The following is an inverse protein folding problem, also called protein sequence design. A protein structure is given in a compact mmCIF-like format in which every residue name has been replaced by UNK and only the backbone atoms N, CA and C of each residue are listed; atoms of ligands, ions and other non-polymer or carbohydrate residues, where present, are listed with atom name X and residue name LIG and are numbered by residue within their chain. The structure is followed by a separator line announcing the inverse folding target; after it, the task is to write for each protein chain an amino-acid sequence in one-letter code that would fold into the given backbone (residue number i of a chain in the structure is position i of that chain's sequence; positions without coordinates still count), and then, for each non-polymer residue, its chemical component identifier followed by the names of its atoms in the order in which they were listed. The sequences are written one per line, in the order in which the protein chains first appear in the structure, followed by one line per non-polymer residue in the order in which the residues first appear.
data_IF_130596217734
#
_entry.id   IF_130596217734
#
_cell.length_a   1.000
_cell.length_b   1.000
_cell.length_c   1.000
_cell.angle_alpha   90.00
_cell.angle_beta   90.00
_cell.angle_gamma   90.00
#
_symmetry.space_group_name_H-M   'P 1'
#
loop_
_entity.id
_entity.type
_entity.pdbx_description
1 polymer ?
#
# COMPACT_ATOMS: atom_id res chain seq x y z
N UNK A 1 22.53 17.76 12.13
CA UNK A 1 22.07 17.08 10.79
C UNK A 1 22.38 15.74 10.35
N UNK A 2 22.13 14.58 11.13
CA UNK A 2 22.91 13.33 10.62
C UNK A 2 22.32 13.33 8.95
N UNK A 3 23.11 13.10 8.03
CA UNK A 3 22.68 12.66 7.09
C UNK A 3 22.04 11.70 6.87
N UNK A 4 21.14 11.26 6.39
CA UNK A 4 20.56 10.02 5.35
C UNK A 4 21.43 9.52 4.89
N UNK A 5 21.61 8.19 4.66
CA UNK A 5 22.44 6.86 3.49
C UNK A 5 22.66 7.28 2.26
N UNK A 6 23.27 7.36 1.35
CA UNK A 6 22.68 7.94 0.50
C UNK A 6 22.15 6.85 -0.57
N UNK A 7 21.35 6.95 -0.96
CA UNK A 7 19.76 6.00 -1.68
C UNK A 7 21.28 5.15 -2.95
N UNK A 8 20.86 3.67 -2.86
CA UNK A 8 21.87 2.92 -3.93
C UNK A 8 20.76 2.82 -4.94
N UNK A 9 21.20 3.08 -5.89
CA UNK A 9 20.28 2.84 -7.13
C UNK A 9 20.36 1.04 -7.64
N UNK A 10 19.55 0.85 -8.69
CA UNK A 10 19.04 -0.72 -8.55
C UNK A 10 20.11 -1.84 -8.99
N UNK A 11 21.24 -1.17 -9.38
CA UNK A 11 22.11 -2.08 -9.77
C UNK A 11 23.27 -1.71 -8.63
N UNK A 12 23.77 -1.17 -8.05
CA UNK A 12 24.14 -0.82 -6.50
C UNK A 12 23.58 -1.48 -5.47
N UNK A 13 22.20 -2.08 -5.39
CA UNK A 13 21.48 -2.50 -4.78
C UNK A 13 21.53 -4.02 -4.98
N UNK A 14 21.32 -4.37 -6.00
CA UNK A 14 21.25 -5.79 -6.89
C UNK A 14 22.79 -6.34 -6.67
N UNK A 15 23.66 -5.41 -6.51
CA UNK A 15 25.20 -6.22 -6.54
C UNK A 15 25.66 -6.77 -4.92
N UNK A 16 25.26 -5.78 -3.86
CA UNK A 16 25.25 -5.75 -2.13
C UNK A 16 24.15 -7.17 -2.18
N UNK A 17 23.38 -6.85 -2.66
CA UNK A 17 21.98 -8.04 -1.85
C UNK A 17 22.53 -9.62 -2.68
N UNK A 18 23.31 -9.78 -3.71
CA UNK A 18 23.60 -10.94 -4.50
C UNK A 18 25.12 -10.97 -3.68
N UNK A 19 25.95 -10.08 -2.96
CA UNK A 19 27.00 -10.47 -2.11
C UNK A 19 26.46 -11.47 -0.79
N UNK A 20 25.36 -10.53 -0.06
CA UNK A 20 25.11 -10.74 0.82
C UNK A 20 24.48 -12.59 0.53
N UNK A 21 23.51 -12.66 -0.37
CA UNK A 21 22.74 -13.97 -0.67
C UNK A 21 23.81 -15.19 -0.89
N UNK A 22 25.24 -14.61 -1.34
CA UNK A 22 25.98 -15.42 -1.90
C UNK A 22 27.13 -15.71 -0.49
N UNK A 23 27.00 -15.31 0.35
CA UNK A 23 28.07 -15.16 1.70
C UNK A 23 26.83 -16.51 2.78
N UNK A 24 25.77 -15.93 2.56
CA UNK A 24 24.74 -17.04 3.09
C UNK A 24 25.11 -18.33 2.62
N UNK A 25 24.95 -18.48 1.42
CA UNK A 25 24.24 -20.09 0.31
C UNK A 25 25.65 -20.66 0.91
N UNK A 26 26.87 -19.75 0.87
CA UNK A 26 27.90 -20.51 0.54
C UNK A 26 28.82 -21.18 2.14
N UNK A 27 28.03 -20.53 3.21
CA UNK A 27 28.04 -21.45 4.20
C UNK A 27 29.59 -21.45 4.49
N UNK A 28 30.69 -20.35 4.76
CA UNK A 28 31.74 -20.60 5.72
C UNK A 28 31.96 -20.82 6.64
N UNK A 29 32.18 -22.39 7.05
CA UNK A 29 32.36 -22.66 8.43
C UNK A 29 33.69 -22.57 8.48
N UNK A 30 33.93 -21.10 9.28
CA UNK A 30 35.00 -20.98 10.36
C UNK A 30 34.00 -20.95 11.81
N UNK A 31 34.54 -22.07 12.17
CA UNK A 31 34.01 -21.86 13.69
C UNK A 31 34.96 -20.67 13.99
N UNK A 32 34.59 -19.60 14.40
CA UNK A 32 34.86 -18.73 15.28
C UNK A 32 34.71 -18.88 16.45
N UNK A 33 35.28 -19.15 17.45
CA UNK A 33 34.94 -19.58 19.10
C UNK A 33 34.72 -18.09 19.47
N UNK A 34 33.83 -17.69 18.82
CA UNK A 34 33.15 -16.48 19.90
C UNK A 34 32.98 -16.25 21.05
N UNK A 35 33.76 -15.69 22.13
CA UNK A 35 34.15 -15.52 23.82
C UNK A 35 32.55 -15.72 23.78
N UNK A 36 32.39 -16.87 24.86
CA UNK A 36 30.87 -16.77 25.71
C UNK A 36 31.15 -15.40 26.56
N UNK A 37 30.91 -14.18 26.22
CA UNK A 37 31.23 -12.86 26.76
C UNK A 37 29.28 -13.10 27.72
N UNK A 38 29.23 -13.22 28.94
CA UNK A 38 28.33 -12.49 30.04
C UNK A 38 27.11 -12.11 29.33
N UNK A 39 25.96 -12.68 28.93
CA UNK A 39 25.17 -12.22 28.62
C UNK A 39 23.87 -12.42 29.28
N UNK A 40 24.16 -12.29 31.02
CA UNK A 40 23.15 -12.88 31.80
C UNK A 40 22.74 -11.15 32.58
N UNK A 41 22.81 -10.41 32.36
CA UNK A 41 22.42 -8.82 32.51
C UNK A 41 21.46 -8.93 31.41
N UNK A 42 20.16 -9.14 31.27
CA UNK A 42 18.86 -8.45 30.58
C UNK A 42 19.56 -7.31 30.42
N UNK A 43 19.14 -6.21 29.77
CA UNK A 43 19.75 -4.33 29.88
C UNK A 43 18.24 -4.33 29.90
N UNK A 44 17.70 -4.13 31.53
CA UNK A 44 16.47 -3.68 31.90
C UNK A 44 16.71 -2.13 32.00
N UNK A 45 17.86 -1.45 31.02
CA UNK A 45 18.11 0.08 31.52
C UNK A 45 17.86 0.58 29.82
N UNK A 46 17.32 1.31 29.24
CA UNK A 46 16.94 1.49 27.79
C UNK A 46 18.19 2.23 26.92
N UNK A 47 18.39 1.20 25.82
CA UNK A 47 19.42 1.71 24.54
C UNK A 47 19.52 2.72 24.51
N UNK A 48 20.52 3.26 23.99
CA UNK A 48 20.76 5.11 24.12
C UNK A 48 21.25 5.31 22.46
N UNK A 49 21.71 3.75 21.95
CA UNK A 49 22.08 3.98 20.25
C UNK A 49 22.39 3.14 19.98
N UNK A 50 21.62 2.85 18.26
CA UNK A 50 21.95 2.11 17.74
C UNK A 50 23.53 1.33 18.14
N UNK A 51 24.44 2.16 17.67
CA UNK A 51 26.02 1.55 18.04
C UNK A 51 26.34 0.54 18.79
N UNK A 52 25.48 0.90 19.68
CA UNK A 52 25.60 -0.44 20.50
C UNK A 52 25.27 -1.38 21.11
N UNK A 53 24.68 -1.96 19.69
CA UNK A 53 23.83 -2.80 19.57
C UNK A 53 23.76 -3.39 18.55
N UNK A 54 24.55 -2.69 17.69
CA UNK A 54 25.17 -2.91 16.30
C UNK A 54 26.12 -4.61 16.31
N UNK A 55 27.02 -4.89 17.11
CA UNK A 55 27.51 -6.44 16.91
C UNK A 55 26.24 -7.58 16.86
N UNK A 56 25.45 -7.10 18.03
CA UNK A 56 24.47 -8.71 18.02
C UNK A 56 23.79 -8.39 16.61
N UNK A 57 23.23 -7.15 15.98
CA UNK A 57 22.49 -7.26 15.18
C UNK A 57 23.41 -7.82 14.04
N UNK A 58 24.40 -7.19 13.77
CA UNK A 58 25.32 -7.59 12.55
C UNK A 58 25.36 -9.48 12.95
N UNK A 59 25.49 -10.20 13.57
CA UNK A 59 25.93 -11.48 13.96
C UNK A 59 24.48 -12.10 13.67
N UNK A 60 23.17 -11.26 13.07
CA UNK A 60 22.47 -11.74 12.87
C UNK A 60 22.34 -11.87 10.89
N UNK A 61 22.44 -13.18 10.25
CA UNK A 61 22.40 -13.33 8.65
C UNK A 61 20.55 -12.58 8.42
N UNK A 62 20.91 -11.70 7.15
CA UNK A 62 19.46 -11.22 6.80
C UNK A 62 19.76 -10.32 5.56
N UNK A 63 18.55 -9.93 5.13
CA UNK A 63 18.75 -8.93 4.01
C UNK A 63 18.83 -7.45 4.51
N UNK A 64 19.18 -7.25 4.73
CA UNK A 64 19.43 -5.40 4.87
C UNK A 64 20.91 -5.14 4.80
N UNK A 65 20.88 -4.00 3.68
CA UNK A 65 21.97 -3.02 3.53
C UNK A 65 22.14 -1.84 4.24
N UNK A 66 23.65 -2.30 5.05
CA UNK A 66 24.32 -1.09 6.39
C UNK A 66 23.00 0.30 6.53
N UNK A 67 22.78 0.05 7.43
CA UNK A 67 22.18 1.22 7.98
C UNK A 67 20.48 1.49 7.32
N UNK A 68 20.00 0.43 7.26
CA UNK A 68 18.12 0.38 7.12
C UNK A 68 17.99 -0.50 8.81
N UNK A 69 19.03 -1.44 9.50
CA UNK A 69 18.82 -1.13 10.35
C UNK A 69 18.85 -0.59 11.78
N UNK A 70 19.42 0.55 11.94
CA UNK A 70 19.73 1.71 12.37
C UNK A 70 18.24 2.86 12.21
N UNK A 71 17.71 2.96 10.82
CA UNK A 71 16.80 3.51 10.98
C UNK A 71 15.28 2.39 11.39
N UNK A 72 15.18 1.40 11.06
CA UNK A 72 14.28 0.90 11.85
C UNK A 72 14.50 0.81 13.10
N UNK A 73 15.35 1.04 13.89
CA UNK A 73 15.79 1.15 15.56
C UNK A 73 15.37 2.36 15.66
N UNK A 74 16.00 3.55 15.35
CA UNK A 74 15.45 5.03 15.46
C UNK A 74 13.61 5.62 15.10
N UNK A 75 13.41 4.22 14.28
CA UNK A 75 12.01 5.04 13.86
C UNK A 75 10.73 4.51 14.64
N UNK A 76 11.47 3.13 15.50
CA UNK A 76 10.51 2.18 16.80
C UNK A 76 10.75 2.91 18.37
N UNK A 77 12.29 3.55 18.05
CA UNK A 77 12.83 4.46 19.46
C UNK A 77 11.90 5.64 19.43
N UNK A 78 11.80 6.26 18.34
CA UNK A 78 10.92 7.78 17.79
C UNK A 78 9.04 7.16 18.36
N UNK A 79 8.65 6.31 18.74
CA UNK A 79 7.36 5.99 18.81
C UNK A 79 6.88 6.02 20.59
N UNK A 80 5.69 6.36 20.83
CA UNK A 80 5.30 6.42 22.01
C UNK A 80 6.07 5.26 23.18
N UNK A 81 5.94 5.13 24.55
CA UNK A 81 6.37 4.30 25.23
C UNK A 81 5.86 2.79 25.14
N UNK A 82 4.43 3.01 24.54
CA UNK A 82 3.30 1.53 24.52
C UNK A 82 2.95 1.70 23.13
N UNK A 83 3.84 1.51 22.21
CA UNK A 83 3.24 1.17 20.80
C UNK A 83 3.49 0.33 20.31
N UNK A 84 2.47 -0.37 19.44
CA UNK A 84 2.74 -1.65 19.09
C UNK A 84 2.83 -1.55 17.51
N UNK A 85 4.10 -2.44 17.12
CA UNK A 85 4.54 -2.24 15.90
C UNK A 85 4.46 -4.20 15.63
N UNK A 86 4.17 -4.25 14.42
CA UNK A 86 4.07 -5.25 13.43
C UNK A 86 5.58 -5.44 12.63
N UNK A 87 6.03 -6.77 12.15
CA UNK A 87 6.65 -6.89 10.97
C UNK A 87 6.29 -7.98 10.09
N UNK A 88 6.00 -8.22 9.25
CA UNK A 88 6.00 -9.01 7.79
C UNK A 88 6.86 -9.73 7.64
N UNK A 89 7.46 -10.62 6.99
CA UNK A 89 8.50 -11.20 7.07
C UNK A 89 9.86 -10.70 7.67
N UNK A 90 10.43 -11.99 8.51
CA UNK A 90 10.90 -11.89 10.16
C UNK A 90 12.48 -12.71 10.02
N UNK A 91 11.96 -13.78 8.79
CA UNK A 91 13.24 -14.56 8.22
C UNK A 91 14.07 -15.38 9.66
N UNK A 92 15.11 -14.28 9.88
CA UNK A 92 16.05 -14.61 11.10
C UNK A 92 16.17 -13.53 12.16
N UNK A 93 15.17 -12.95 11.76
CA UNK A 93 14.94 -12.14 12.97
C UNK A 93 15.86 -10.62 13.16
N UNK A 94 16.73 -10.20 11.97
CA UNK A 94 18.29 -8.98 12.08
C UNK A 94 17.12 -7.97 12.34
N UNK A 95 15.82 -7.60 11.57
CA UNK A 95 15.18 -6.39 11.32
C UNK A 95 14.80 -6.50 12.71
N UNK A 96 14.33 -7.33 13.33
CA UNK A 96 13.19 -7.94 14.43
C UNK A 96 14.05 -7.21 15.57
N UNK A 97 15.56 -7.71 15.75
CA UNK A 97 16.46 -7.53 16.70
C UNK A 97 16.72 -6.22 16.88
N UNK A 98 17.00 -5.48 15.96
CA UNK A 98 17.22 -4.31 15.56
C UNK A 98 16.14 -3.55 16.26
N UNK A 99 15.19 -3.31 15.61
CA UNK A 99 13.73 -2.82 16.39
C UNK A 99 13.18 -3.20 17.76
N UNK A 100 13.75 -4.16 18.22
CA UNK A 100 13.23 -4.66 19.46
C UNK A 100 14.31 -4.41 20.57
N UNK A 101 15.13 -3.90 19.79
CA UNK A 101 16.38 -3.39 21.56
C UNK A 101 15.89 -1.70 21.59
N UNK A 102 15.01 -1.19 20.46
CA UNK A 102 14.30 0.02 20.84
C UNK A 102 13.55 0.07 21.61
N UNK A 103 12.38 -1.31 22.13
CA UNK A 103 11.60 -1.23 22.97
C UNK A 103 12.16 -1.65 24.15
N UNK A 104 13.43 -1.93 24.14
CA UNK A 104 13.85 -2.45 25.83
C UNK A 104 13.48 -0.81 27.51
N UNK A 105 13.08 -1.38 27.73
CA UNK A 105 12.76 -0.56 29.51
C UNK A 105 11.44 0.17 28.90
N UNK A 106 10.67 -0.12 27.65
CA UNK A 106 9.42 0.55 27.78
C UNK A 106 8.01 -0.45 27.62
N UNK A 107 7.20 -0.03 27.55
CA UNK A 107 6.20 -1.24 27.07
C UNK A 107 5.81 -1.43 25.52
N UNK A 108 6.26 -0.90 24.66
CA UNK A 108 6.30 -1.56 23.30
C UNK A 108 6.36 -2.85 22.95
N UNK A 109 5.30 -3.39 22.13
CA UNK A 109 5.47 -4.85 21.86
C UNK A 109 6.04 -4.88 19.95
N UNK A 110 6.28 -6.00 19.60
CA UNK A 110 6.91 -6.45 18.12
C UNK A 110 5.96 -7.45 17.89
N UNK A 111 5.23 -7.62 16.59
CA UNK A 111 4.26 -8.83 16.87
C UNK A 111 5.34 -8.82 15.18
N UNK A 112 5.74 -10.45 15.33
CA UNK A 112 6.02 -10.64 14.07
C UNK A 112 5.30 -12.07 13.42
N UNK A 113 4.90 -11.56 12.02
CA UNK A 113 4.25 -12.60 11.30
C UNK A 113 5.02 -13.05 9.90
N UNK A 114 5.12 -14.21 10.26
CA UNK A 114 5.81 -14.85 9.21
C UNK A 114 5.78 -16.44 8.81
N UNK A 115 5.48 -17.34 8.03
CA UNK A 115 4.99 -18.91 7.53
C UNK A 115 6.11 -19.44 8.22
N UNK A 116 7.94 -18.63 8.26
CA UNK A 116 8.59 -19.89 8.58
C UNK A 116 8.46 -21.28 7.68
N UNK A 117 7.77 -21.55 6.64
CA UNK A 117 7.59 -22.24 5.99
C UNK A 117 8.62 -22.48 4.60
N UNK A 118 10.00 -22.92 5.29
CA UNK A 118 11.14 -23.05 4.31
C UNK A 118 11.35 -24.76 4.16
N UNK A 119 10.46 -25.61 4.01
CA UNK A 119 10.55 -27.01 3.58
C UNK A 119 10.74 -27.57 2.09
N UNK A 120 11.51 -28.10 1.99
CA UNK A 120 12.02 -28.15 0.58
C UNK A 120 13.03 -26.99 -0.12
N UNK A 121 13.43 -25.86 0.74
CA UNK A 121 14.52 -25.22 0.17
C UNK A 121 15.46 -25.34 0.13
N UNK A 122 16.12 -25.32 -1.20
CA UNK A 122 17.76 -25.31 -1.26
C UNK A 122 18.74 -24.58 -0.48
N UNK A 123 17.99 -23.67 -0.28
CA UNK A 123 19.04 -22.18 0.11
C UNK A 123 19.07 -21.84 1.42
N UNK A 124 17.87 -22.58 2.25
CA UNK A 124 17.64 -22.02 3.57
C UNK A 124 17.49 -23.00 4.41
N UNK A 125 17.42 -23.30 5.66
CA UNK A 125 17.14 -24.81 6.76
C UNK A 125 15.44 -24.83 6.75
N UNK A 126 15.10 -26.04 7.08
CA UNK A 126 13.90 -26.14 7.30
C UNK A 126 13.43 -25.60 8.93
N UNK A 127 14.45 -25.48 10.01
CA UNK A 127 14.08 -25.06 11.31
C UNK A 127 14.43 -23.95 11.44
N UNK A 128 13.39 -22.64 10.85
CA UNK A 128 13.64 -21.47 10.53
C UNK A 128 13.45 -20.73 11.66
N UNK A 129 12.34 -21.14 12.17
CA UNK A 129 11.50 -20.74 13.14
C UNK A 129 12.64 -21.15 14.59
N UNK A 130 13.23 -22.03 14.71
CA UNK A 130 13.78 -22.39 16.21
C UNK A 130 15.13 -21.04 16.08
N UNK A 131 15.51 -20.99 14.74
CA UNK A 131 16.64 -20.21 14.16
C UNK A 131 16.15 -18.58 14.83
N UNK A 132 15.02 -17.73 14.45
CA UNK A 132 14.99 -16.73 14.73
C UNK A 132 14.63 -16.42 16.18
N UNK A 133 13.88 -17.79 16.70
CA UNK A 133 13.49 -17.50 18.31
C UNK A 133 14.39 -17.69 18.90
N UNK A 134 15.75 -18.61 18.59
CA UNK A 134 17.29 -18.29 19.40
C UNK A 134 17.99 -17.14 19.43
N UNK A 135 18.12 -16.04 18.41
CA UNK A 135 18.43 -15.51 17.89
C UNK A 135 17.49 -14.17 18.65
N UNK A 136 16.22 -14.24 18.79
CA UNK A 136 15.49 -13.25 19.79
C UNK A 136 15.91 -13.54 21.69
N UNK A 137 15.93 -14.70 21.92
CA UNK A 137 16.82 -15.08 23.45
C UNK A 137 17.98 -14.81 23.56
N UNK A 138 18.87 -15.26 22.58
CA UNK A 138 20.37 -14.64 22.92
C UNK A 138 20.51 -13.01 23.42
N UNK A 139 19.52 -12.57 22.35
CA UNK A 139 19.43 -11.25 22.63
C UNK A 139 18.97 -10.38 23.64
N UNK A 140 18.55 -11.30 24.94
CA UNK A 140 17.32 -10.70 25.89
C UNK A 140 16.00 -10.34 25.63
N UNK A 141 15.53 -10.88 24.28
CA UNK A 141 14.43 -9.37 23.78
C UNK A 141 13.08 -10.03 23.79
N UNK A 142 12.79 -11.47 23.84
CA UNK A 142 11.91 -12.32 24.27
C UNK A 142 10.51 -11.79 24.87
N UNK A 143 10.72 -10.86 26.25
CA UNK A 143 9.75 -9.99 26.54
C UNK A 143 8.87 -8.59 26.10
N UNK A 144 9.93 -8.60 24.72
CA UNK A 144 9.39 -7.59 23.73
C UNK A 144 8.99 -8.00 22.22
N UNK A 145 8.65 -9.43 22.16
CA UNK A 145 8.75 -9.79 20.74
C UNK A 145 7.94 -10.84 20.98
N UNK A 146 6.85 -11.12 20.19
CA UNK A 146 5.48 -11.63 19.69
C UNK A 146 5.84 -12.34 18.95
N UNK A 147 6.22 -13.87 18.56
CA UNK A 147 5.83 -14.53 16.77
C UNK A 147 4.16 -14.81 16.76
N UNK A 148 4.16 -14.54 15.30
CA UNK A 148 2.76 -15.29 15.14
C UNK A 148 2.92 -15.56 13.79
N UNK A 149 3.50 -16.99 13.73
CA UNK A 149 3.24 -18.04 12.89
C UNK A 149 2.39 -18.19 11.74
N UNK A 150 2.36 -17.75 10.68
CA UNK A 150 1.39 -17.59 9.52
C UNK A 150 1.66 -16.95 8.37
N UNK A 151 0.55 -17.04 7.65
CA UNK A 151 0.70 -15.67 6.19
C UNK A 151 -0.21 -14.82 6.97
N UNK A 152 0.69 -13.58 6.51
CA UNK A 152 0.16 -12.06 6.56
C UNK A 152 -1.55 -12.01 6.54
N UNK A 153 -2.16 -12.40 5.21
CA UNK A 153 -3.20 -12.61 5.26
C UNK A 153 -4.38 -13.65 6.40
N UNK A 154 -4.03 -14.58 6.90
CA UNK A 154 -4.56 -15.47 7.88
C UNK A 154 -4.64 -14.22 9.04
N UNK A 155 -2.84 -13.62 9.39
CA UNK A 155 -3.24 -12.82 10.36
C UNK A 155 -3.82 -11.64 10.97
N UNK A 156 -3.43 -11.19 9.64
CA UNK A 156 -4.17 -9.84 9.91
C UNK A 156 -5.35 -9.35 9.94
N UNK A 157 -5.88 -9.97 9.06
CA UNK A 157 -7.60 -10.54 8.91
C UNK A 157 -8.68 -10.77 10.33
N UNK A 158 -7.53 -11.38 11.24
CA UNK A 158 -8.09 -11.92 12.68
C UNK A 158 -6.79 -11.24 13.79
N UNK A 159 -6.35 -9.64 13.25
CA UNK A 159 -5.48 -8.85 14.23
C UNK A 159 -7.09 -8.12 15.13
N UNK A 160 -7.81 -8.09 14.98
CA UNK A 160 -8.97 -7.33 16.42
C UNK A 160 -8.94 -8.41 17.39
N UNK A 161 -8.80 -9.22 17.27
CA UNK A 161 -9.00 -10.40 18.10
C UNK A 161 -7.65 -10.93 18.49
N UNK A 162 -7.20 -10.78 17.91
CA UNK A 162 -5.55 -11.50 18.51
C UNK A 162 -4.96 -10.19 19.23
N UNK A 163 -5.41 -9.03 18.70
CA UNK A 163 -4.25 -7.76 19.58
C UNK A 163 -5.52 -6.69 20.40
N UNK A 164 -6.80 -7.37 20.67
CA UNK A 164 -8.05 -7.01 21.72
C UNK A 164 -8.29 -5.41 21.02
N UNK A 165 -8.50 -5.62 19.65
CA UNK A 165 -8.59 -4.20 18.71
C UNK A 165 -7.91 -3.18 19.17
N UNK A 166 -6.22 -3.25 19.93
CA UNK A 166 -4.98 -2.87 19.29
C UNK A 166 -5.17 -2.03 18.12
N UNK A 167 -4.64 -0.89 17.72
CA UNK A 167 -4.14 0.16 16.11
C UNK A 167 -2.81 -0.15 16.52
N UNK A 168 -2.33 -0.31 15.17
CA UNK A 168 -0.96 -0.86 14.69
C UNK A 168 -0.24 0.72 15.20
N UNK A 169 0.77 1.17 15.32
CA UNK A 169 1.24 2.11 15.39
C UNK A 169 2.33 2.30 14.50
N UNK A 170 3.22 1.21 13.99
CA UNK A 170 3.96 0.94 12.58
C UNK A 170 4.14 -0.13 12.56
N UNK A 171 4.20 -0.58 11.35
CA UNK A 171 4.03 -1.55 10.45
C UNK A 171 5.51 -1.79 9.50
N UNK A 172 6.15 -2.69 9.57
CA UNK A 172 7.33 -3.21 8.52
C UNK A 172 6.99 -4.37 7.76
N UNK A 173 6.95 -4.07 6.19
CA UNK A 173 6.35 -5.06 5.47
C UNK A 173 7.59 -5.38 4.52
N UNK A 174 8.03 -6.70 4.57
CA UNK A 174 9.62 -6.78 4.22
C UNK A 174 9.41 -8.46 3.77
N UNK A 175 7.92 -9.04 3.72
CA UNK A 175 7.74 -10.80 3.18
C UNK A 175 7.93 -10.98 1.82
N UNK A 176 6.96 -11.34 0.83
CA UNK A 176 7.05 -11.46 -0.65
C UNK A 176 7.17 -10.09 -1.23
N UNK A 177 8.18 -10.65 -2.48
CA UNK A 177 8.69 -9.07 -3.43
C UNK A 177 7.60 -9.18 -4.60
N UNK A 178 6.77 -10.25 -5.08
CA UNK A 178 5.70 -9.83 -6.23
C UNK A 178 4.31 -9.01 -5.24
N UNK A 179 4.01 -8.70 -6.99
CA UNK A 179 2.87 -7.90 -6.57
C UNK A 179 1.50 -7.89 -5.78
N UNK A 180 1.37 -9.65 -6.12
CA UNK A 180 0.37 -10.56 -5.40
C UNK A 180 0.38 -10.45 -4.03
N UNK A 181 1.46 -10.42 -3.70
CA UNK A 181 1.83 -10.80 -1.88
C UNK A 181 2.00 -9.22 -1.28
N UNK A 182 2.39 -8.72 -2.03
CA UNK A 182 2.74 -6.65 -1.42
C UNK A 182 1.85 -5.90 -1.78
N UNK A 183 0.84 -6.61 -2.79
CA UNK A 183 -0.45 -5.37 -2.25
C UNK A 183 -1.63 -6.08 -1.12
N UNK A 184 -1.87 -7.03 -1.31
CA UNK A 184 -2.84 -7.74 0.13
C UNK A 184 -2.01 -7.18 1.33
N UNK A 185 -0.78 -7.65 1.45
CA UNK A 185 0.03 -7.34 2.76
C UNK A 185 -0.25 -5.34 3.57
N UNK A 186 0.09 -4.56 2.64
CA UNK A 186 -0.39 -3.12 2.37
C UNK A 186 -1.62 -3.18 2.87
N UNK A 187 -2.67 -3.50 1.86
CA UNK A 187 -3.92 -3.06 1.89
C UNK A 187 -4.81 -3.65 3.00
N UNK A 188 -4.21 -5.01 3.96
CA UNK A 188 -4.86 -5.44 5.24
C UNK A 188 -4.13 -4.89 5.96
N UNK A 189 -2.85 -4.13 5.78
CA UNK A 189 -2.18 -3.21 7.32
C UNK A 189 -2.63 -2.18 7.34
N UNK A 190 -2.97 -1.52 5.89
CA UNK A 190 -3.94 0.10 6.19
C UNK A 190 -4.96 0.27 6.82
N UNK A 191 -5.77 -0.17 7.04
CA UNK A 191 -6.72 -0.16 8.33
C UNK A 191 -6.26 -0.58 9.87
N UNK A 192 -5.51 -1.35 9.93
CA UNK A 192 -5.10 -1.80 11.38
C UNK A 192 -4.02 -0.63 11.58
N UNK A 193 -3.43 -0.22 10.84
CA UNK A 193 -2.69 1.44 11.33
C UNK A 193 -3.46 2.15 11.59
N UNK A 194 -2.82 2.71 12.83
CA UNK A 194 -4.01 4.21 13.48
C UNK A 194 -3.41 5.50 12.79
N UNK A 195 -4.78 5.97 12.50
CA UNK A 195 -4.50 7.45 12.31
C UNK A 195 -3.31 8.20 12.75
N UNK A 196 -2.06 8.45 11.85
CA UNK A 196 -1.30 9.18 12.44
C UNK A 196 0.35 8.21 12.62
N UNK A 197 -0.18 6.87 12.36
CA UNK A 197 0.84 5.73 12.41
C UNK A 197 1.98 6.01 11.08
N UNK A 198 2.72 4.43 11.05
CA UNK A 198 3.31 4.45 10.23
C UNK A 198 3.55 3.15 9.63
N UNK A 199 4.06 3.25 8.09
CA UNK A 199 3.84 1.90 7.36
C UNK A 199 5.20 1.91 6.14
N UNK A 200 6.08 0.89 6.80
CA UNK A 200 7.14 1.16 5.33
C UNK A 200 6.70 -0.34 5.09
N UNK A 201 7.85 -0.21 3.46
CA UNK A 201 8.06 -1.15 2.98
C UNK A 201 9.17 -1.59 2.30
N UNK A 202 10.06 -2.75 2.77
CA UNK A 202 10.99 -2.99 1.80
C UNK A 202 11.75 -3.11 0.61
N UNK A 203 12.59 -3.49 0.15
CA UNK A 203 13.15 -3.27 -1.58
C UNK A 203 12.05 -2.93 -2.38
N UNK A 204 11.93 -1.26 -2.13
CA UNK A 204 11.34 -0.51 -2.69
C UNK A 204 12.45 0.20 -3.83
N UNK A 205 12.66 0.01 -4.93
CA UNK A 205 13.62 0.46 -6.13
C UNK A 205 15.01 -0.48 -6.24
N UNK A 206 14.60 -1.27 -5.36
CA UNK A 206 15.56 -2.77 -5.41
C UNK A 206 15.92 -3.68 -6.52
N UNK A 207 15.03 -3.59 -7.58
CA UNK A 207 14.85 -4.00 -8.70
C UNK A 207 13.84 -5.28 -8.48
N UNK A 208 13.02 -5.37 -7.79
CA UNK A 208 11.54 -6.01 -7.21
C UNK A 208 10.88 -4.80 -7.75
N UNK A 209 9.92 -5.29 -9.19
CA UNK A 209 8.96 -3.96 -10.25
C UNK A 209 7.30 -4.64 -9.37
N UNK A 210 7.13 -5.55 -8.35
CA UNK A 210 5.82 -5.75 -7.53
C UNK A 210 5.82 -4.64 -6.66
N UNK A 211 7.19 -4.77 -5.92
CA UNK A 211 7.05 -3.87 -4.63
C UNK A 211 6.83 -2.61 -4.82
N UNK A 212 7.46 -1.96 -5.76
CA UNK A 212 7.97 -0.65 -6.68
C UNK A 212 6.73 -0.34 -7.15
N UNK A 213 5.79 -1.05 -7.82
CA UNK A 213 4.53 -0.62 -8.00
C UNK A 213 3.44 -0.71 -7.10
N UNK A 214 3.39 -1.65 -6.15
CA UNK A 214 2.65 -1.42 -4.68
C UNK A 214 3.15 0.41 -4.44
N UNK A 215 4.32 0.72 -4.04
CA UNK A 215 4.66 1.84 -3.54
C UNK A 215 4.14 2.47 -4.28
N UNK A 216 4.62 3.11 -5.79
CA UNK A 216 4.28 4.09 -6.54
C UNK A 216 2.83 4.21 -6.61
N UNK A 217 1.59 2.98 -6.78
CA UNK A 217 0.34 3.05 -7.33
C UNK A 217 -0.32 3.11 -6.12
N UNK A 218 0.01 2.61 -4.86
CA UNK A 218 -0.86 2.76 -3.82
C UNK A 218 -0.79 3.50 -1.98
N UNK A 219 1.02 2.81 -1.63
CA UNK A 219 1.24 3.20 -0.36
C UNK A 219 1.95 4.95 -1.00
N UNK A 220 2.60 5.30 -1.82
CA UNK A 220 2.57 6.45 -1.96
C UNK A 220 1.94 7.79 -2.02
N UNK A 221 0.44 7.11 -2.45
CA UNK A 221 -0.87 7.71 -2.66
C UNK A 221 -1.56 7.76 -1.68
N UNK A 222 -1.64 6.71 -0.53
CA UNK A 222 -2.38 6.94 0.75
C UNK A 222 -1.62 7.41 1.84
N UNK A 223 -0.15 6.92 1.90
CA UNK A 223 0.73 7.67 2.75
C UNK A 223 1.11 9.65 2.52
N UNK A 224 1.72 10.05 3.72
CA UNK A 224 2.15 11.34 3.98
C UNK A 224 3.69 11.01 4.53
N UNK A 225 4.08 12.37 4.27
CA UNK A 225 5.28 12.86 5.50
C UNK A 225 6.48 11.35 4.98
N UNK A 226 6.65 11.45 3.66
CA UNK A 226 7.54 9.75 2.96
C UNK A 226 9.07 10.04 3.39
N UNK A 227 9.48 9.37 3.76
CA UNK A 227 11.09 8.95 4.42
C UNK A 227 12.10 7.81 3.41
N UNK A 228 12.97 7.70 3.26
CA UNK A 228 13.45 6.98 2.60
C UNK A 228 15.24 6.23 3.68
N UNK A 229 14.96 5.38 3.27
CA UNK A 229 16.73 4.99 3.76
C UNK A 229 16.85 3.67 2.96
N UNK A 230 17.97 3.80 1.63
CA UNK A 230 17.89 3.71 0.51
C UNK A 230 16.86 2.21 0.22
N UNK A 231 16.31 1.30 -0.21
CA UNK A 231 15.20 0.81 -0.55
C UNK A 231 13.99 0.66 0.35
N UNK A 232 14.05 1.21 1.97
CA UNK A 232 13.43 1.16 2.81
C UNK A 232 12.36 2.60 2.31
N UNK A 233 11.51 2.12 2.08
CA UNK A 233 10.56 3.38 1.70
C UNK A 233 9.20 3.73 2.91
N UNK A 234 9.18 4.40 3.68
CA UNK A 234 8.50 4.47 4.89
C UNK A 234 7.40 5.87 4.78
N UNK A 235 6.07 5.56 5.12
CA UNK A 235 4.96 6.79 5.11
C UNK A 235 4.07 6.90 6.25
N UNK A 236 4.06 7.70 6.70
CA UNK A 236 2.46 8.19 7.76
C UNK A 236 1.32 8.42 7.08
N UNK A 237 0.36 7.37 7.86
CA UNK A 237 -0.72 7.23 7.49
C UNK A 237 -1.91 8.99 8.03
N UNK A 238 -2.13 9.40 7.46
CA UNK A 238 -2.68 10.61 7.72
C UNK A 238 -3.63 10.64 9.27
N UNK A 239 -2.76 11.81 9.87
CA UNK A 239 -3.68 12.05 11.14
C UNK A 239 -5.17 11.94 11.34
N UNK A 240 -5.68 12.49 10.44
CA UNK A 240 -7.45 12.05 10.10
C UNK A 240 -7.12 10.77 9.35
N UNK A 241 -8.06 9.99 10.08
CA UNK A 241 -8.25 8.36 9.22
C UNK A 241 -8.86 9.21 8.10
N UNK A 242 -8.88 8.35 6.80
CA UNK A 242 -9.32 8.93 6.03
C UNK A 242 -10.84 8.31 6.63
N UNK A 243 -11.66 9.53 6.71
CA UNK A 243 -13.27 9.33 6.74
C UNK A 243 -13.71 8.26 5.79
N UNK A 244 -13.95 7.72 5.47
CA UNK A 244 -15.33 6.91 4.51
C UNK A 244 -15.96 7.75 4.47
N UNK A 245 -15.01 8.70 3.69
CA UNK A 245 -15.85 10.40 2.72
C UNK A 245 -14.12 10.88 2.39
N UNK A 246 -13.52 10.22 1.41
CA UNK A 246 -13.75 10.48 0.01
C UNK A 246 -14.29 11.98 0.07
N UNK A 247 -13.34 13.16 -0.11
CA UNK A 247 -14.03 14.89 -0.07
C UNK A 247 -15.44 14.89 -0.12
N UNK A 248 -16.49 14.87 1.01
CA UNK A 248 -18.15 14.23 0.50
C UNK A 248 -17.98 15.10 -0.86
N UNK A 249 -18.31 14.36 -1.97
CA UNK A 249 -18.68 15.22 -3.27
C UNK A 249 -20.28 14.88 -2.86
N UNK A 250 -20.92 15.73 -3.25
CA UNK A 250 -21.85 16.04 -2.52
C UNK A 250 -22.44 15.51 -4.14
N UNK A 251 -23.91 14.80 -4.01
CA UNK A 251 -24.21 14.08 -5.14
C UNK A 251 -24.67 15.31 -6.30
N UNK A 252 -24.21 15.12 -7.30
CA UNK A 252 -24.69 16.61 -8.42
C UNK A 252 -26.04 16.47 -8.40
N UNK A 253 -26.76 17.75 -8.09
CA UNK A 253 -27.77 18.47 -8.36
C UNK A 253 -28.64 17.80 -9.59
N UNK A 254 -29.10 16.77 -9.86
CA UNK A 254 -30.01 15.91 -11.01
C UNK A 254 -30.33 16.82 -11.53
N UNK A 255 -31.81 17.69 -11.02
CA UNK A 255 -32.47 18.62 -11.74
C UNK A 255 -31.54 19.85 -12.56
N UNK A 256 -30.47 20.43 -11.74
CA UNK A 256 -29.66 21.12 -12.45
C UNK A 256 -28.84 20.23 -13.77
N UNK A 257 -28.47 19.20 -13.54
CA UNK A 257 -27.75 18.58 -14.86
C UNK A 257 -28.05 18.18 -15.49
N UNK A 258 -29.74 16.98 -15.52
CA UNK A 258 -30.58 17.65 -16.30
C UNK A 258 -31.42 18.73 -17.62
N UNK A 259 -31.36 19.71 -16.60
CA UNK A 259 -31.52 20.82 -16.67
C UNK A 259 -30.83 21.17 -18.04
N UNK A 260 -29.23 21.51 -17.60
CA UNK A 260 -28.12 21.54 -18.50
C UNK A 260 -28.33 20.67 -19.71
N UNK A 261 -28.54 19.48 -19.63
CA UNK A 261 -28.45 18.47 -20.76
C UNK A 261 -29.98 18.89 -21.63
N UNK A 262 -30.80 19.14 -21.49
CA UNK A 262 -32.39 19.54 -21.90
C UNK A 262 -31.74 20.90 -22.66
N UNK A 263 -31.04 21.90 -22.17
CA UNK A 263 -30.70 22.84 -22.80
C UNK A 263 -29.88 23.33 -23.49
N UNK A 264 -28.10 22.23 -23.66
CA UNK A 264 -27.96 22.43 -24.47
C UNK A 264 -28.14 21.01 -25.86
N UNK A 265 -28.79 20.56 -25.69
CA UNK A 265 -29.48 19.76 -26.83
C UNK A 265 -30.77 20.57 -27.46
N UNK A 266 -31.00 21.79 -27.22
CA UNK A 266 -31.79 22.45 -27.73
C UNK A 266 -30.65 23.64 -28.51
N UNK A 267 -29.57 24.35 -27.68
CA UNK A 267 -28.35 24.96 -28.32
C UNK A 267 -27.49 24.72 -28.06
N UNK A 268 -26.43 23.79 -28.69
CA UNK A 268 -24.89 23.01 -28.24
C UNK A 268 -23.84 24.77 -28.14
N UNK A 269 -24.55 25.68 -28.68
CA UNK A 269 -23.68 26.97 -29.12
C UNK A 269 -23.48 27.91 -28.01
N UNK A 270 -24.57 27.64 -26.72
CA UNK A 270 -24.28 28.15 -26.15
C UNK A 270 -23.46 27.88 -25.04
N UNK A 271 -22.09 29.15 -25.34
CA UNK A 271 -20.95 29.22 -24.22
C UNK A 271 -21.41 28.80 -22.75
N UNK A 272 -22.32 29.77 -22.11
CA UNK A 272 -22.67 29.25 -21.01
C UNK A 272 -23.20 28.36 -19.87
N UNK A 273 -24.44 27.60 -21.35
CA UNK A 273 -24.73 25.75 -20.82
C UNK A 273 -23.16 25.28 -20.82
N UNK A 274 -22.51 25.48 -21.98
CA UNK A 274 -21.30 24.18 -22.41
C UNK A 274 -20.55 24.32 -20.92
N UNK A 275 -19.96 25.57 -20.62
CA UNK A 275 -19.35 25.79 -19.48
C UNK A 275 -19.71 25.29 -18.04
N UNK A 276 -21.07 25.58 -18.04
CA UNK A 276 -21.84 24.84 -16.76
C UNK A 276 -21.86 22.78 -16.65
N UNK A 277 -22.32 22.45 -18.19
CA UNK A 277 -22.15 21.38 -18.23
C UNK A 277 -20.95 20.39 -18.24
N UNK A 278 -19.87 21.29 -18.15
CA UNK A 278 -18.59 20.86 -18.08
C UNK A 278 -18.18 20.55 -16.58
N UNK A 279 -18.53 21.65 -15.81
CA UNK A 279 -18.62 21.72 -14.72
C UNK A 279 -19.56 20.65 -13.89
N UNK A 280 -20.43 20.15 -14.36
CA UNK A 280 -21.23 19.39 -13.63
C UNK A 280 -20.61 17.84 -14.49
N UNK A 281 -20.43 17.57 -15.32
CA UNK A 281 -19.86 16.27 -15.80
C UNK A 281 -18.64 16.00 -14.76
N UNK A 282 -17.95 16.73 -14.23
CA UNK A 282 -16.17 16.85 -13.69
C UNK A 282 -17.01 16.29 -12.36
N UNK A 283 -17.92 17.25 -11.74
CA UNK A 283 -18.74 16.92 -10.11
C UNK A 283 -19.12 15.43 -10.56
N UNK A 284 -19.75 15.04 -11.42
CA UNK A 284 -20.80 13.33 -11.80
C UNK A 284 -19.64 12.74 -11.68
N UNK A 285 -18.44 12.73 -12.52
CA UNK A 285 -17.26 11.79 -12.07
C UNK A 285 -16.59 11.53 -10.70
N UNK A 286 -16.14 12.51 -10.52
CA UNK A 286 -15.64 12.81 -9.48
C UNK A 286 -16.82 12.11 -8.02
N UNK A 287 -18.18 11.88 -8.23
CA UNK A 287 -18.99 11.48 -7.33
C UNK A 287 -19.00 9.74 -7.77
N UNK A 288 -19.27 9.21 -8.93
CA UNK A 288 -18.71 7.97 -9.00
C UNK A 288 -17.42 7.46 -8.60
N UNK A 289 -16.65 8.05 -8.60
CA UNK A 289 -15.25 7.79 -7.99
C UNK A 289 -15.11 7.41 -6.44
N UNK A 290 -15.66 8.76 -5.99
CA UNK A 290 -16.03 8.98 -4.35
C UNK A 290 -17.03 7.36 -3.69
N UNK A 291 -17.78 6.54 -4.34
CA UNK A 291 -18.38 5.77 -4.06
C UNK A 291 -18.10 4.26 -3.96
N UNK A 292 -18.08 3.46 -3.31
CA UNK A 292 -18.41 2.19 -2.76
C UNK A 292 -18.42 1.21 -3.68
N UNK A 293 -17.71 0.79 -4.83
CA UNK A 293 -18.12 -0.08 -5.59
C UNK A 293 -19.18 -0.87 -5.83
N UNK A 294 -19.09 -1.54 -4.62
CA UNK A 294 -20.63 -2.11 -4.23
C UNK A 294 -21.93 -1.72 -4.34
N UNK A 295 -21.99 0.14 -4.30
CA UNK A 295 -22.90 0.63 -3.66
C UNK A 295 -23.44 1.09 -5.70
N UNK A 296 -22.65 1.08 -6.35
CA UNK A 296 -22.69 1.15 -8.02
C UNK A 296 -23.88 1.16 -8.66
N UNK A 297 -24.39 -0.52 -8.41
CA UNK A 297 -25.19 -1.13 -9.29
C UNK A 297 -26.65 -0.10 -8.31
N UNK A 298 -26.73 0.34 -7.41
CA UNK A 298 -27.75 0.60 -6.79
C UNK A 298 -28.05 2.19 -7.27
N UNK A 299 -26.96 2.56 -6.85
CA UNK A 299 -27.00 3.99 -7.40
C UNK A 299 -27.16 4.54 -9.44
N UNK A 300 -26.84 3.40 -10.14
CA UNK A 300 -26.81 3.45 -11.12
C UNK A 300 -28.07 3.35 -12.00
N UNK A 301 -29.05 2.13 -11.14
CA UNK A 301 -30.26 1.52 -11.88
C UNK A 301 -31.43 3.03 -10.71
N UNK A 302 -30.73 3.75 -10.16
CA UNK A 302 -31.53 5.32 -9.76
C UNK A 302 -31.67 6.04 -10.42
N UNK A 303 -32.39 7.26 -9.92
CA UNK A 303 -32.65 8.77 -10.61
C UNK A 303 -31.39 9.22 -11.42
N UNK A 304 -30.26 8.98 -10.21
CA UNK A 304 -29.16 9.39 -11.51
C UNK A 304 -28.33 8.64 -12.51
N UNK A 305 -28.62 7.86 -12.18
CA UNK A 305 -28.59 6.40 -13.65
C UNK A 305 -29.15 6.97 -15.27
N UNK A 306 -31.01 7.54 -14.59
CA UNK A 306 -31.39 8.02 -15.55
C UNK A 306 -30.74 9.37 -16.42
N UNK A 307 -30.05 10.35 -15.41
CA UNK A 307 -29.72 11.70 -16.21
C UNK A 307 -28.40 11.17 -16.47
N UNK A 308 -27.29 10.64 -15.91
CA UNK A 308 -26.33 9.84 -16.57
C UNK A 308 -26.23 9.51 -18.11
N UNK A 309 -27.80 8.54 -18.41
CA UNK A 309 -27.95 7.92 -19.54
C UNK A 309 -28.54 9.20 -20.16
N UNK A 310 -28.99 9.97 -19.68
CA UNK A 310 -29.46 11.10 -20.60
C UNK A 310 -28.55 12.03 -21.44
N UNK A 311 -27.27 12.38 -20.31
CA UNK A 311 -25.75 12.89 -20.97
C UNK A 311 -25.31 12.00 -21.59
N UNK A 312 -25.15 10.95 -21.38
CA UNK A 312 -24.36 10.24 -22.70
C UNK A 312 -25.34 10.18 -23.53
N UNK A 313 -26.79 10.47 -23.90
CA UNK A 313 -27.22 10.63 -24.92
C UNK A 313 -27.02 12.13 -26.01
N UNK A 314 -26.50 13.24 -25.09
CA UNK A 314 -26.65 14.59 -25.67
C UNK A 314 -25.88 14.89 -26.40
N UNK A 315 -24.97 13.59 -26.72
CA UNK A 315 -23.71 14.25 -27.52
C UNK A 315 -22.63 15.01 -27.08
N UNK A 316 -22.72 15.33 -25.61
CA UNK A 316 -21.61 16.84 -25.49
C UNK A 316 -20.33 16.19 -25.06
N UNK A 317 -20.04 14.86 -24.91
CA UNK A 317 -18.69 13.93 -25.50
C UNK A 317 -18.22 14.68 -26.61
N UNK A 318 -18.08 15.02 -27.67
CA UNK A 318 -17.90 15.74 -28.34
C UNK A 318 -17.08 16.83 -28.47
N UNK A 319 -17.58 17.86 -27.34
CA UNK A 319 -17.24 19.04 -26.94
C UNK A 319 -15.85 18.70 -26.02
N UNK A 320 -14.60 19.80 -26.59
CA UNK A 320 -13.20 19.53 -26.29
C UNK A 320 -13.45 19.42 -24.35
N UNK A 321 -12.38 18.68 -24.16
CA UNK A 321 -12.32 18.81 -22.79
C UNK A 321 -11.29 19.95 -22.53
N UNK A 322 -11.80 20.56 -21.41
CA UNK A 322 -10.79 21.72 -20.38
C UNK A 322 -9.53 21.33 -20.51
N UNK A 323 -8.47 22.23 -20.86
CA UNK A 323 -6.76 21.80 -20.26
C UNK A 323 -6.74 21.33 -18.82
N UNK A 324 -7.52 22.34 -17.61
CA UNK A 324 -7.75 21.84 -16.79
C UNK A 324 -8.24 21.00 -16.44
N UNK A 325 -8.91 19.86 -17.03
CA UNK A 325 -9.86 18.68 -16.40
C UNK A 325 -8.56 17.29 -17.81
N UNK A 326 -7.68 17.49 -18.46
CA UNK A 326 -7.00 16.66 -18.70
C UNK A 326 -6.37 16.03 -18.14
N UNK A 327 -5.59 16.18 -17.42
CA UNK A 327 -4.69 15.36 -15.96
C UNK A 327 -5.84 14.30 -15.32
N UNK A 328 -6.90 14.82 -15.22
CA UNK A 328 -8.03 14.32 -14.47
C UNK A 328 -8.39 13.09 -15.60
N UNK A 329 -9.07 13.13 -16.70
CA UNK A 329 -9.49 12.47 -17.52
C UNK A 329 -8.24 11.01 -18.05
N UNK A 330 -7.56 12.15 -17.53
CA UNK A 330 -6.11 10.60 -18.00
C UNK A 330 -5.93 9.71 -16.80
N UNK A 331 -6.28 10.67 -15.86
CA UNK A 331 -6.05 9.25 -14.44
C UNK A 331 -7.35 8.38 -14.46
N UNK A 332 -8.27 8.77 -14.87
CA UNK A 332 -9.93 8.37 -14.81
C UNK A 332 -9.51 7.17 -16.19
N UNK A 333 -9.09 7.61 -17.11
CA UNK A 333 -8.50 6.37 -18.15
C UNK A 333 -7.53 5.24 -17.90
N UNK A 334 -6.82 5.68 -17.12
CA UNK A 334 -5.73 4.43 -16.14
C UNK A 334 -6.15 3.79 -15.42
N UNK A 335 -6.99 4.58 -14.68
CA UNK A 335 -8.19 3.56 -13.62
C UNK A 335 -8.45 2.66 -14.43
N UNK A 336 -9.65 3.22 -15.29
CA UNK A 336 -10.92 2.43 -15.75
C UNK A 336 -10.24 1.69 -16.66
N UNK A 337 -8.92 1.25 -17.15
CA UNK A 337 -7.82 0.86 -18.38
C UNK A 337 -8.23 -0.48 -17.52
N UNK A 338 -8.61 -2.09 -17.98
CA UNK A 338 -8.12 -3.13 -17.97
C UNK A 338 -8.97 -3.92 -16.86
N UNK A 339 -9.92 -3.00 -16.09
CA UNK A 339 -10.67 -3.72 -15.02
C UNK A 339 -9.98 -4.31 -13.67
N UNK A 340 -8.95 -4.27 -13.64
CA UNK A 340 -7.88 -5.25 -13.11
C UNK A 340 -7.84 -4.70 -11.96
N UNK A 341 -8.35 -3.31 -11.20
CA UNK A 341 -7.76 -2.63 -9.93
C UNK A 341 -9.28 -2.52 -9.60
N UNK A 342 -9.27 -2.03 -7.91
CA UNK A 342 -10.12 -1.61 -7.15
C UNK A 342 -10.67 -0.31 -7.47
N UNK A 343 -11.87 -0.15 -7.89
CA UNK A 343 -12.39 1.42 -8.38
C UNK A 343 -12.01 1.76 -9.65
N UNK A 344 -11.66 0.35 -10.59
CA UNK A 344 -11.93 0.62 -11.78
C UNK A 344 -12.76 0.67 -13.24
N UNK A 345 -14.24 0.09 -12.59
CA UNK A 345 -15.68 0.59 -12.78
C UNK A 345 -16.02 1.85 -12.52
N UNK A 346 -16.13 2.17 -11.37
CA UNK A 346 -16.02 3.67 -11.11
C UNK A 346 -15.01 4.75 -11.46
N UNK A 347 -14.29 4.28 -11.79
CA UNK A 347 -13.18 5.40 -13.24
C UNK A 347 -13.97 5.12 -14.40
N UNK A 348 -14.47 3.90 -15.05
CA UNK A 348 -14.72 3.61 -16.39
C UNK A 348 -15.97 4.56 -16.42
N UNK A 349 -17.14 4.55 -15.16
CA UNK A 349 -18.45 5.06 -15.37
C UNK A 349 -17.69 6.95 -15.51
N UNK A 350 -17.25 7.27 -14.95
CA UNK A 350 -16.23 8.56 -15.11
C UNK A 350 -15.67 8.72 -16.58
N UNK A 351 -15.11 7.71 -17.22
CA UNK A 351 -14.23 8.07 -18.25
C UNK A 351 -15.28 7.97 -19.49
N UNK A 352 -16.86 7.54 -19.27
CA UNK A 352 -17.49 7.37 -20.50
C UNK A 352 -18.01 8.95 -20.87
N UNK A 353 -18.56 9.88 -19.80
CA UNK A 353 -18.60 11.15 -20.36
C UNK A 353 -17.62 12.10 -20.83
N UNK A 354 -16.14 11.45 -20.95
CA UNK A 354 -15.67 11.96 -21.99
C UNK A 354 -15.21 12.16 -23.03
N UNK A 355 -15.25 10.69 -23.44
CA UNK A 355 -15.02 10.14 -25.05
C UNK A 355 -16.31 10.19 -25.35
N UNK A 356 -15.53 10.79 -26.74
CA UNK A 356 -16.59 10.48 -27.95
C UNK A 356 -17.38 9.24 -28.28
N UNK A 357 -18.57 9.32 -28.38
CA UNK A 357 -19.24 8.01 -29.18
C UNK A 357 -18.41 7.13 -29.93
N UNK A 358 -18.46 5.68 -29.74
CA UNK A 358 -18.02 4.95 -31.32
C UNK A 358 -16.22 5.10 -30.38
N UNK A 359 -15.70 5.92 -30.28
CA UNK A 359 -14.13 6.10 -29.35
C UNK A 359 -13.68 4.89 -28.20
N UNK A 360 -14.63 4.52 -27.13
CA UNK A 360 -13.79 3.03 -26.23
C UNK A 360 -13.74 2.02 -26.61
N UNK A 361 -13.30 1.18 -26.90
CA UNK A 361 -13.39 -0.08 -27.12
C UNK A 361 -13.11 -1.36 -25.91
N UNK A 362 -13.74 -2.00 -25.03
CA UNK A 362 -13.70 -2.68 -24.32
C UNK A 362 -13.90 -3.65 -24.88
N UNK A 363 -12.97 -4.99 -25.03
CA UNK A 363 -12.48 -6.40 -24.72
C UNK A 363 -13.35 -7.06 -24.47
N UNK A 364 -14.50 -7.74 -24.99
CA UNK A 364 -15.15 -9.14 -24.53
C UNK A 364 -16.00 -8.27 -22.83
N UNK A 365 -16.88 -7.55 -23.39
CA UNK A 365 -17.78 -6.31 -22.77
C UNK A 365 -18.39 -7.16 -21.82
N UNK A 366 -19.20 -8.31 -22.19
CA UNK A 366 -19.67 -9.17 -21.77
C UNK A 366 -19.21 -10.25 -20.49
N UNK A 367 -18.01 -9.93 -20.58
CA UNK A 367 -17.42 -10.68 -19.34
C UNK A 367 -16.34 -9.50 -18.19
N UNK A 368 -16.46 -8.68 -18.83
CA UNK A 368 -15.70 -7.31 -18.01
C UNK A 368 -16.29 -6.36 -17.59
N UNK A 369 -17.75 -5.74 -18.08
CA UNK A 369 -18.22 -5.29 -17.40
C UNK A 369 -20.12 -5.65 -16.87
N UNK A 370 -20.51 -5.22 -16.09
CA UNK A 370 -21.12 -6.00 -15.31
C UNK A 370 -22.86 -5.72 -15.67
N UNK A 371 -23.98 -7.03 -16.34
CA UNK A 371 -24.82 -7.08 -16.78
C UNK A 371 -25.53 -5.51 -17.16
N UNK A 372 -25.56 -4.44 -15.82
CA UNK A 372 -26.96 -3.41 -16.12
C UNK A 372 -26.01 -2.26 -16.38
N UNK A 373 -24.96 -1.95 -17.14
CA UNK A 373 -23.91 -1.64 -17.76
C UNK A 373 -24.00 -2.58 -19.22
N UNK A 374 -24.41 -2.85 -19.41
CA UNK A 374 -23.35 -3.77 -21.10
C UNK A 374 -24.11 -2.61 -21.93
N UNK A 375 -25.72 -2.51 -22.08
CA UNK A 375 -26.59 -2.06 -22.60
C UNK A 375 -26.47 -1.36 -23.55
N UNK A 376 -25.67 -0.05 -22.02
CA UNK A 376 -25.91 1.54 -21.87
C UNK A 376 -24.45 1.68 -22.31
N UNK A 377 -23.14 1.16 -22.26
CA UNK A 377 -22.28 1.24 -22.90
C UNK A 377 -22.38 0.70 -24.56
N UNK A 378 -22.79 -0.36 -24.96
CA UNK A 378 -22.76 -1.01 -26.18
C UNK A 378 -23.59 -0.23 -27.21
N UNK A 379 -25.12 0.92 -26.57
CA UNK A 379 -25.36 2.04 -27.48
C UNK A 379 -24.69 3.23 -27.42
N UNK A 380 -23.88 3.41 -26.75
CA UNK A 380 -22.55 4.70 -26.52
C UNK A 380 -21.82 4.61 -28.37
N UNK A 381 -21.05 3.34 -27.31
CA UNK A 381 -19.65 3.30 -28.19
C UNK A 381 -19.26 1.97 -29.27
N UNK A 382 -20.96 1.37 -29.30
CA UNK A 382 -20.14 0.20 -30.42
C UNK A 382 -21.23 0.33 -31.83
N UNK A 383 -22.64 0.62 -31.11
CA UNK A 383 -23.76 0.89 -32.01
C UNK A 383 -23.32 2.36 -32.78
N UNK A 384 -22.15 2.41 -33.55
CA UNK A 384 -21.74 3.89 -34.44
C UNK A 384 -21.46 3.70 -35.41
#
# INVERSE_FOLDING_TARGET
MQQSPPFLDSRGYGKKMGALFEGLVRGTAESSSTPRNNAEQIATSPVSSYQSIKPAVDAIEGFLVPGQEKYLFDKVKSMPEDATIVEIGSFRGRSTVAMAYACVGTKRKIYCIDPWNFKGSKSFPENMFEIWTENIKRNGLDSYVTPLKGYSRDILSRWPELAGNQQIDFIFIDGGHEYEDVLPDFQLAFPLVKPGGWIALHDVRAGFPGVDRVWVENASVALTHHEFCSTIACGRKPAIAPTQASPKVSPPDLNRLLGCVNLYEIDPSNTSIVSELSQLRRQLAEYFLSLPTAELETVYKGELGNVYRAFLKSGFQTQPVPESDRPFVQQLTQQGAGFTHPGALNAFLGVMLYYAPGTMKVQDPQTRLPGWLIEDYEGVFESV
#
